data_IF_058065047671
#
_entry.id   IF_058065047671
#
_cell.length_a   1.000
_cell.length_b   1.000
_cell.length_c   1.000
_cell.angle_alpha   90.00
_cell.angle_beta   90.00
_cell.angle_gamma   90.00
#
_symmetry.space_group_name_H-M   'P 1'
#
loop_
_entity.id
_entity.type
_entity.pdbx_description
1 polymer ?
#
# COMPACT_ATOMS: atom_id res chain seq x y z
N UNK A 1 10.21 17.98 12.74
CA UNK A 1 10.28 17.09 11.78
C UNK A 1 11.16 17.20 10.55
N UNK A 2 12.32 16.15 10.81
CA UNK A 2 13.16 16.09 9.72
C UNK A 2 12.26 16.05 8.15
N UNK A 3 12.53 17.04 7.15
CA UNK A 3 11.21 16.68 5.89
C UNK A 3 12.74 16.05 4.95
N UNK A 4 13.39 15.22 5.49
CA UNK A 4 14.45 14.35 4.42
C UNK A 4 14.01 13.30 3.66
N UNK A 5 12.94 12.53 3.88
CA UNK A 5 12.48 11.64 3.64
C UNK A 5 10.68 11.41 3.04
N UNK A 6 10.89 10.94 2.06
CA UNK A 6 9.14 10.12 1.73
C UNK A 6 9.12 8.95 2.48
N UNK A 7 7.44 8.95 3.45
CA UNK A 7 6.83 8.01 3.69
C UNK A 7 6.25 6.95 3.02
N UNK A 8 6.57 5.72 2.52
CA UNK A 8 5.67 5.03 1.65
C UNK A 8 5.01 3.55 2.41
N UNK A 9 4.04 3.64 1.27
CA UNK A 9 2.77 1.94 2.17
C UNK A 9 3.06 1.19 1.23
N UNK A 10 3.76 0.16 0.86
CA UNK A 10 3.55 -1.42 0.47
C UNK A 10 2.55 -1.91 0.49
N UNK A 11 1.24 -2.16 0.33
CA UNK A 11 -0.10 -2.76 0.35
C UNK A 11 0.27 -3.96 -0.85
N UNK A 12 0.14 -5.61 0.05
CA UNK A 12 0.53 -6.35 -0.98
C UNK A 12 -0.78 -7.51 -0.48
N UNK A 13 -1.55 -7.72 -1.31
CA UNK A 13 -2.60 -8.70 -1.25
C UNK A 13 -2.81 -10.09 -2.01
N UNK A 14 -2.65 -11.12 -1.88
CA UNK A 14 -2.55 -12.37 -2.20
C UNK A 14 -4.34 -12.68 -2.66
N UNK A 15 -4.46 -12.24 -3.78
CA UNK A 15 -6.19 -12.39 -4.03
C UNK A 15 -6.10 -13.47 -5.33
N UNK A 16 -7.19 -14.90 -4.44
CA UNK A 16 -6.90 -16.16 -5.38
C UNK A 16 -5.93 -16.53 -6.13
N UNK A 17 -5.55 -16.30 -7.59
CA UNK A 17 -4.47 -16.99 -8.19
C UNK A 17 -3.60 -15.92 -9.01
N UNK A 18 -3.68 -14.48 -8.11
CA UNK A 18 -3.10 -13.26 -8.41
C UNK A 18 -2.53 -12.60 -7.24
N UNK A 19 -1.07 -11.88 -7.18
CA UNK A 19 -0.65 -10.85 -6.42
C UNK A 19 -1.02 -9.38 -6.54
N UNK A 20 -1.88 -8.77 -5.44
CA UNK A 20 -2.12 -7.31 -6.06
C UNK A 20 -0.91 -6.83 -5.37
N UNK A 21 -0.28 -5.96 -5.77
CA UNK A 21 0.71 -5.02 -5.25
C UNK A 21 0.31 -3.12 -5.70
N UNK A 22 0.52 -2.38 -4.49
CA UNK A 22 0.31 -0.68 -4.94
C UNK A 22 1.31 0.09 -3.77
N UNK A 23 1.99 0.73 -4.12
CA UNK A 23 2.65 1.87 -3.23
C UNK A 23 1.51 3.02 -3.30
N UNK A 24 1.33 3.73 -1.77
CA UNK A 24 1.12 4.79 -1.54
C UNK A 24 1.89 5.85 -1.05
N UNK A 25 1.64 6.88 -1.15
CA UNK A 25 2.43 8.16 -0.27
C UNK A 25 1.42 8.73 0.26
N UNK A 26 0.67 7.71 1.61
CA UNK A 26 0.02 8.65 2.44
C UNK A 26 0.33 8.35 4.02
N UNK A 27 -0.07 9.53 5.12
CA UNK A 27 0.68 9.58 6.34
C UNK A 27 0.36 8.51 7.30
N UNK A 28 -0.31 7.40 6.90
CA UNK A 28 -0.43 6.36 7.83
C UNK A 28 -0.60 5.07 7.20
N UNK A 29 -0.28 3.86 8.09
CA UNK A 29 -0.80 2.08 7.38
C UNK A 29 -2.30 1.93 7.28
N UNK A 30 -3.32 2.64 8.40
CA UNK A 30 -4.31 2.58 8.08
C UNK A 30 -5.37 3.29 6.87
N UNK A 31 -4.62 4.24 6.47
CA UNK A 31 -4.54 5.57 5.43
C UNK A 31 -4.40 4.41 4.44
N UNK A 32 -3.64 4.01 4.15
CA UNK A 32 -2.97 2.79 2.95
C UNK A 32 -3.88 1.27 2.86
N UNK A 33 -4.15 1.21 3.76
CA UNK A 33 -5.33 -0.01 4.00
C UNK A 33 -6.67 0.24 3.11
N UNK A 34 -7.23 1.47 4.02
CA UNK A 34 -8.27 1.89 3.19
C UNK A 34 -8.05 2.46 1.59
N UNK A 35 -7.69 3.21 1.14
CA UNK A 35 -7.33 3.45 0.10
C UNK A 35 -7.23 2.14 -0.86
N UNK A 36 -6.44 1.17 -0.78
CA UNK A 36 -6.38 0.02 -1.01
C UNK A 36 -7.73 -1.27 -1.51
N UNK A 37 -8.24 -0.87 -0.17
CA UNK A 37 -9.86 -1.70 0.39
C UNK A 37 -10.68 -0.65 -0.84
N UNK A 38 -10.55 0.39 -1.16
CA UNK A 38 -11.69 1.25 -1.26
C UNK A 38 -11.04 1.01 -3.41
N UNK A 39 -9.70 0.69 -3.82
CA UNK A 39 -9.82 0.51 -5.15
C UNK A 39 -9.80 -0.99 -5.75
N UNK A 40 -9.99 -1.89 -5.27
CA UNK A 40 -10.40 -3.41 -5.16
C UNK A 40 -12.00 -3.51 -5.33
N UNK A 41 -12.49 -2.31 -5.44
CA UNK A 41 -14.07 -1.88 -5.77
C UNK A 41 -15.04 -3.27 -6.33
N UNK A 42 -14.46 -4.34 -6.56
CA UNK A 42 -15.12 -5.63 -7.26
C UNK A 42 -15.52 -6.30 -5.89
N UNK A 43 -16.39 -6.29 -5.60
CA UNK A 43 -16.82 -7.21 -4.17
C UNK A 43 -16.35 -8.58 -4.01
N UNK A 44 -16.59 -8.88 -5.53
CA UNK A 44 -15.91 -10.65 -5.70
C UNK A 44 -14.36 -10.54 -5.19
N UNK A 45 -13.44 -9.26 -5.56
CA UNK A 45 -12.43 -9.81 -5.25
C UNK A 45 -11.67 -9.48 -3.09
N UNK A 46 -12.51 -8.78 -2.91
CA UNK A 46 -12.31 -7.78 -1.63
C UNK A 46 -12.48 -9.53 -0.71
N UNK A 47 -13.65 -10.54 -1.16
CA UNK A 47 -13.90 -11.98 -0.80
C UNK A 47 -13.09 -12.88 -0.90
N UNK A 48 -12.13 -12.73 -1.58
CA UNK A 48 -10.98 -13.52 -2.20
C UNK A 48 -9.64 -13.06 -1.68
N UNK A 49 -9.50 -12.12 -1.34
CA UNK A 49 -8.41 -11.71 -0.21
C UNK A 49 -7.90 -12.83 0.34
N UNK A 50 -6.77 -13.71 0.07
CA UNK A 50 -6.59 -14.67 1.27
C UNK A 50 -5.38 -14.09 2.46
N UNK A 51 -4.42 -13.16 1.88
CA UNK A 51 -3.61 -12.43 3.13
C UNK A 51 -3.71 -10.96 2.05
N UNK A 52 -3.34 -10.50 3.18
CA UNK A 52 -2.95 -8.46 2.95
C UNK A 52 -2.04 -8.52 4.17
N UNK A 53 -0.71 -7.98 3.70
CA UNK A 53 0.26 -7.09 4.11
C UNK A 53 0.27 -5.67 3.80
N UNK A 54 0.71 -4.92 4.78
CA UNK A 54 1.00 -3.33 4.56
C UNK A 54 2.55 -3.37 5.39
N UNK A 55 3.85 -2.34 4.66
CA UNK A 55 4.65 -2.97 4.94
C UNK A 55 5.31 -1.08 4.61
N UNK A 56 5.85 -0.70 5.83
CA UNK A 56 6.52 1.01 5.53
C UNK A 56 7.71 1.12 4.97
N UNK A 57 7.71 1.83 4.32
CA UNK A 57 9.12 1.91 3.88
C UNK A 57 9.56 3.41 3.71
N UNK A 58 10.77 3.93 4.17
CA UNK A 58 10.96 5.72 3.94
C UNK A 58 12.13 5.42 2.44
N UNK A 59 11.86 6.54 1.68
CA UNK A 59 13.11 6.72 0.42
C UNK A 59 13.56 8.28 0.95
N UNK A 60 14.56 8.76 0.64
CA UNK A 60 15.36 9.88 0.86
C UNK A 60 15.17 10.46 -0.67
N UNK A 61 14.44 12.00 0.12
CA UNK A 61 14.69 13.15 -1.05
C UNK A 61 15.36 13.45 -2.02
N UNK A 62 16.53 12.75 -2.17
CA UNK A 62 17.77 13.16 -2.55
C UNK A 62 17.90 12.02 -3.37
N UNK A 63 17.43 10.64 -3.66
CA UNK A 63 17.37 10.10 -5.01
C UNK A 63 17.03 10.45 -6.35
N UNK A 64 16.60 11.73 -6.19
CA UNK A 64 16.40 12.27 -7.63
C UNK A 64 17.38 13.41 -8.14
N UNK A 65 18.30 13.75 -7.16
CA UNK A 65 19.28 14.21 -8.05
C UNK A 65 20.77 13.85 -8.81
#
# INVERSE_FOLDING_TARGET
>A
MNKDHFELFLVEAAIENRLHRVVYTVPSVPEAYEKFMGEIKNNQDVQKIKSLSVKKGTIPIDIFK
#
